data_IF_184109421892
#
_entry.id   IF_184109421892
#
_cell.length_a   1.000
_cell.length_b   1.000
_cell.length_c   1.000
_cell.angle_alpha   90.00
_cell.angle_beta   90.00
_cell.angle_gamma   90.00
#
_symmetry.space_group_name_H-M   'P 1'
#
loop_
_entity.id
_entity.type
_entity.pdbx_description
1 polymer ?
#
# COMPACT_ATOMS: atom_id res chain seq x y z
N UNK A 1 7.61 14.26 -13.64
CA UNK A 1 6.10 14.21 -15.03
C UNK A 1 4.72 14.08 -14.06
N UNK A 2 4.07 14.93 -13.09
CA UNK A 2 2.56 14.63 -12.98
C UNK A 2 1.62 15.21 -13.61
N UNK A 3 0.92 13.98 -13.93
CA UNK A 3 -0.48 14.93 -15.05
C UNK A 3 -1.48 14.95 -13.89
N UNK A 4 -1.73 16.25 -13.42
CA UNK A 4 -2.40 17.08 -13.20
C UNK A 4 -3.84 16.63 -13.78
N UNK A 5 -4.91 15.56 -13.16
CA UNK A 5 -6.19 15.41 -14.12
C UNK A 5 -7.62 15.97 -12.69
N UNK A 6 -7.26 16.73 -11.45
CA UNK A 6 -8.23 17.30 -10.68
C UNK A 6 -8.65 16.09 -10.25
N UNK A 7 -8.09 14.86 -10.10
CA UNK A 7 -8.53 14.21 -9.06
C UNK A 7 -7.22 13.73 -8.30
N UNK A 8 -6.99 13.89 -7.18
CA UNK A 8 -5.93 14.37 -6.24
C UNK A 8 -6.01 12.60 -5.31
N UNK A 9 -6.05 11.92 -6.18
CA UNK A 9 -5.96 10.00 -5.94
C UNK A 9 -5.18 10.02 -4.76
N UNK A 10 -5.82 9.56 -3.80
CA UNK A 10 -4.64 9.79 -2.26
C UNK A 10 -3.34 8.89 -2.62
N UNK A 11 -2.69 8.10 -3.58
CA UNK A 11 -1.71 6.93 -4.06
C UNK A 11 -0.67 8.28 -4.44
N UNK A 12 -1.09 9.68 -5.37
CA UNK A 12 -0.43 10.56 -6.05
C UNK A 12 0.70 11.30 -5.01
N UNK A 13 0.28 11.32 -3.10
CA UNK A 13 1.15 12.57 -3.25
C UNK A 13 2.56 12.03 -2.49
N UNK A 14 2.81 10.74 -2.84
CA UNK A 14 4.09 10.00 -3.21
C UNK A 14 4.65 9.31 -3.97
N UNK A 15 4.19 9.27 -5.36
CA UNK A 15 3.90 8.00 -6.35
C UNK A 15 4.95 7.38 -6.07
N UNK A 16 6.76 7.81 -6.01
CA UNK A 16 7.81 7.18 -6.42
C UNK A 16 7.83 6.13 -4.77
N UNK A 17 6.95 6.54 -3.59
CA UNK A 17 7.17 5.59 -2.54
C UNK A 17 6.52 4.57 -2.67
N UNK A 18 5.33 4.89 -3.37
CA UNK A 18 4.45 3.52 -3.30
C UNK A 18 4.49 2.83 -4.93
N UNK A 19 5.40 3.01 -5.47
CA UNK A 19 6.20 2.58 -6.52
C UNK A 19 6.84 1.65 -5.83
N UNK A 20 8.13 2.21 -4.92
CA UNK A 20 9.36 1.64 -4.07
C UNK A 20 8.43 0.16 -3.08
N UNK A 21 7.82 0.88 -2.66
CA UNK A 21 6.76 -0.46 -1.53
C UNK A 21 6.22 -1.65 -2.31
N UNK A 22 5.56 -0.93 -3.64
CA UNK A 22 5.13 -2.35 -4.44
C UNK A 22 6.02 -3.08 -4.42
N UNK A 23 7.45 -2.46 -5.00
CA UNK A 23 8.60 -3.38 -5.92
C UNK A 23 8.80 -4.22 -4.60
N UNK A 24 9.32 -3.47 -3.58
CA UNK A 24 10.03 -4.18 -2.26
C UNK A 24 8.75 -5.66 -1.86
N UNK A 25 7.65 -5.22 -1.64
CA UNK A 25 6.64 -5.83 -1.08
C UNK A 25 6.05 -6.62 -2.21
N UNK A 26 6.59 -7.13 -3.32
CA UNK A 26 6.18 -7.96 -4.68
C UNK A 26 7.21 -8.64 -4.48
N UNK A 27 8.46 -8.19 -4.45
CA UNK A 27 9.77 -8.96 -4.28
C UNK A 27 10.38 -9.99 -3.61
N UNK A 28 9.80 -9.42 -2.27
CA UNK A 28 9.62 -9.84 -0.66
C UNK A 28 8.52 -11.53 -0.54
N UNK A 29 7.57 -10.77 -0.75
CA UNK A 29 5.78 -11.34 -1.07
C UNK A 29 6.07 -12.69 -1.43
N UNK A 30 6.45 -12.32 -2.96
CA UNK A 30 6.74 -13.27 -4.31
C UNK A 30 8.37 -14.33 -3.65
N UNK A 31 9.19 -13.65 -3.31
CA UNK A 31 10.43 -15.18 -2.24
C UNK A 31 10.06 -15.79 -1.35
N UNK A 32 9.55 -15.30 -0.44
CA UNK A 32 8.64 -16.12 0.76
C UNK A 32 7.76 -16.83 0.28
N UNK A 33 6.44 -15.90 -0.41
CA UNK A 33 5.26 -17.22 -0.65
C UNK A 33 5.88 -18.62 -1.46
N UNK A 34 6.83 -18.52 -2.73
CA UNK A 34 7.73 -19.39 -3.28
C UNK A 34 8.39 -20.34 -2.46
N UNK A 35 8.88 -19.80 -1.33
CA UNK A 35 9.49 -20.51 -0.10
C UNK A 35 9.14 -21.38 0.74
N UNK A 36 7.29 -20.86 0.44
CA UNK A 36 6.49 -20.97 1.99
C UNK A 36 5.79 -22.64 1.42
N UNK A 37 5.59 -22.35 -0.29
CA UNK A 37 5.01 -23.19 -0.73
C UNK A 37 3.67 -23.17 -1.68
N UNK A 38 3.17 -21.51 -1.26
CA UNK A 38 2.05 -20.65 -1.32
C UNK A 38 1.80 -21.14 -3.12
N UNK A 39 0.52 -21.03 -3.75
CA UNK A 39 -0.23 -20.88 -4.80
C UNK A 39 0.00 -19.88 -5.33
N UNK A 40 0.00 -19.09 -6.51
CA UNK A 40 -0.27 -17.80 -7.05
C UNK A 40 -1.14 -16.98 -6.34
N UNK A 41 -2.47 -17.46 -6.29
CA UNK A 41 -3.21 -16.70 -5.01
C UNK A 41 -2.69 -15.75 -3.59
N UNK A 42 -2.12 -17.05 -3.10
CA UNK A 42 -1.25 -16.58 -1.90
C UNK A 42 -0.47 -16.32 -1.71
N UNK A 43 0.57 -15.89 -3.07
CA UNK A 43 1.59 -14.95 -3.29
C UNK A 43 1.18 -13.60 -3.43
N UNK A 44 -0.02 -13.44 -4.33
CA UNK A 44 -0.84 -12.13 -4.59
C UNK A 44 -1.01 -11.64 -3.37
N UNK A 45 -1.91 -12.58 -2.52
CA UNK A 45 -2.42 -11.84 -1.47
C UNK A 45 -1.44 -11.28 -0.21
N UNK A 46 -0.09 -12.19 -0.18
CA UNK A 46 0.95 -11.74 0.77
C UNK A 46 1.29 -10.54 0.38
N UNK A 47 2.02 -10.53 -1.31
CA UNK A 47 2.44 -9.38 -1.75
C UNK A 47 1.90 -8.10 -1.40
N UNK A 48 0.22 -8.53 -1.80
CA UNK A 48 -0.95 -6.78 -1.46
C UNK A 48 -0.83 -6.79 -0.01
N UNK A 49 -0.64 -8.06 0.69
CA UNK A 49 -0.34 -7.62 2.37
C UNK A 49 0.61 -6.75 2.87
N UNK A 50 1.64 -7.56 2.23
CA UNK A 50 3.06 -6.41 2.61
C UNK A 50 3.40 -4.70 2.24
N UNK A 51 2.85 -4.75 0.96
CA UNK A 51 2.28 -3.17 -0.01
C UNK A 51 1.18 -2.21 0.97
N UNK A 52 0.52 -2.53 1.56
CA UNK A 52 -0.80 -1.97 2.38
C UNK A 52 0.07 -1.88 3.85
N UNK A 53 0.70 -3.03 4.57
CA UNK A 53 1.43 -2.38 5.77
C UNK A 53 2.63 -1.59 5.42
N UNK A 54 3.77 -1.82 4.07
CA UNK A 54 4.32 -1.42 3.87
C UNK A 54 4.10 0.66 3.85
N UNK A 55 3.00 0.95 3.37
CA UNK A 55 2.18 1.82 3.69
C UNK A 55 1.91 2.89 4.50
N UNK A 56 1.62 1.59 5.34
CA UNK A 56 0.79 2.17 6.97
C UNK A 56 2.38 2.65 7.72
N UNK A 57 3.06 1.89 7.27
CA UNK A 57 4.20 1.98 8.19
C UNK A 57 5.17 3.61 7.61
N UNK A 58 5.21 3.39 6.40
CA UNK A 58 5.76 4.92 5.44
C UNK A 58 4.96 5.89 6.33
N UNK A 59 3.51 6.00 6.07
CA UNK A 59 2.95 7.20 7.06
C UNK A 59 2.91 7.27 8.51
N UNK A 60 3.28 6.13 9.20
CA UNK A 60 3.75 6.16 10.80
C UNK A 60 5.04 6.75 10.95
N UNK A 61 6.14 6.30 10.06
CA UNK A 61 7.48 7.27 9.81
C UNK A 61 7.72 8.65 10.13
N UNK A 62 6.39 8.49 8.52
CA UNK A 62 6.45 10.12 8.40
C UNK A 62 5.62 11.06 9.32
N UNK A 63 4.60 10.30 10.51
CA UNK A 63 3.86 10.91 12.20
C UNK A 63 2.66 11.43 11.12
N UNK A 64 2.05 11.23 10.14
CA UNK A 64 0.68 11.39 9.44
C UNK A 64 0.01 10.22 9.42
N UNK A 65 0.33 9.35 10.44
CA UNK A 65 -0.83 8.35 10.50
C UNK A 65 -2.23 8.29 10.96
N UNK A 66 -2.53 9.46 11.42
CA UNK A 66 -3.97 10.14 11.84
C UNK A 66 -4.68 10.23 10.66
N UNK A 67 -4.05 11.14 10.14
CA UNK A 67 -4.76 11.06 8.55
C UNK A 67 -5.04 10.06 7.80
N UNK A 68 -4.73 8.61 8.26
CA UNK A 68 -4.49 7.42 7.48
C UNK A 68 -5.58 6.78 7.95
N UNK A 69 -5.46 6.71 9.23
CA UNK A 69 -6.69 5.67 10.16
C UNK A 69 -7.89 6.38 10.46
N UNK A 70 -7.89 7.94 10.19
CA UNK A 70 -9.49 9.03 9.99
C UNK A 70 -10.23 8.35 8.78
N UNK A 71 -9.48 8.08 7.99
CA UNK A 71 -10.40 7.95 6.83
C UNK A 71 -11.24 6.65 6.57
N UNK A 72 -11.30 5.42 7.64
CA UNK A 72 -12.21 4.49 7.77
C UNK A 72 -13.15 4.86 8.72
N UNK A 73 -13.13 5.82 8.57
CA UNK A 73 -14.15 6.45 9.89
C UNK A 73 -15.09 7.32 9.01
N UNK A 74 -14.82 8.26 7.91
CA UNK A 74 -15.66 8.75 6.80
C UNK A 74 -16.28 8.14 6.05
N UNK A 75 -15.77 6.60 5.48
CA UNK A 75 -16.20 5.44 4.61
C UNK A 75 -17.66 5.16 5.01
N UNK A 76 -17.87 5.29 6.29
CA UNK A 76 -19.27 4.52 7.26
C UNK A 76 -20.14 5.51 7.10
N UNK A 77 -19.66 6.71 7.23
CA UNK A 77 -20.48 7.73 6.79
C UNK A 77 -21.32 8.18 5.57
N UNK A 78 -21.18 7.47 4.92
CA UNK A 78 -22.16 8.12 3.49
C UNK A 78 -23.03 6.68 3.26
N UNK A 79 -23.67 5.87 4.46
CA UNK A 79 -24.55 5.21 4.29
C UNK A 79 -25.83 4.87 4.89
#
# INVERSE_FOLDING_TARGET
>A
MAFDLGLTLPFCDTPERMAIIGAVAGLLGGAVGLAAGLDVVGVVALAGTLAVAGEVAGHAADGDLRRWVGRDASAESEQ
#
